data_IF_215691604757
#
_entry.id   IF_215691604757
#
_cell.length_a   1.000
_cell.length_b   1.000
_cell.length_c   1.000
_cell.angle_alpha   90.00
_cell.angle_beta   90.00
_cell.angle_gamma   90.00
#
_symmetry.space_group_name_H-M   'P 1'
#
loop_
_entity.id
_entity.type
_entity.pdbx_description
1 polymer ?
#
# COMPACT_ATOMS: atom_id res chain seq x y z
N UNK A 1 -2.73 -7.19 32.75
CA UNK A 1 -2.47 -7.94 32.20
C UNK A 1 -3.75 -7.27 30.66
N UNK A 2 -5.07 -7.20 31.49
CA UNK A 2 -5.86 -7.03 30.39
C UNK A 2 -5.44 -5.70 29.33
N UNK A 3 -4.48 -4.56 29.93
CA UNK A 3 -3.99 -4.24 28.96
C UNK A 3 -3.25 -4.47 27.86
N UNK A 4 -1.90 -4.93 28.29
CA UNK A 4 -1.44 -5.68 27.25
C UNK A 4 -1.44 -6.63 25.88
N UNK A 5 -2.58 -7.38 26.05
CA UNK A 5 -3.65 -8.09 25.28
C UNK A 5 -3.96 -7.08 23.87
N UNK A 6 -4.53 -6.16 24.91
CA UNK A 6 -5.19 -4.86 24.30
C UNK A 6 -4.41 -4.29 23.15
N UNK A 7 -2.80 -3.87 23.22
CA UNK A 7 -1.98 -3.23 22.45
C UNK A 7 -1.56 -4.37 21.81
N UNK A 8 -1.27 -5.60 22.12
CA UNK A 8 -0.67 -6.55 20.84
C UNK A 8 -2.33 -6.90 20.11
N UNK A 9 -3.16 -6.83 20.77
CA UNK A 9 -4.13 -7.10 19.52
C UNK A 9 -4.39 -5.92 18.42
N UNK A 10 -4.24 -4.64 19.01
CA UNK A 10 -4.16 -3.62 18.12
C UNK A 10 -2.88 -3.39 17.05
N UNK A 11 -2.09 -3.49 18.00
CA UNK A 11 -0.71 -3.75 16.82
C UNK A 11 -0.86 -4.68 15.51
N UNK A 12 -1.06 -5.99 16.21
CA UNK A 12 -1.01 -6.99 15.15
C UNK A 12 -2.71 -6.86 14.01
N UNK A 13 -3.42 -6.20 14.37
CA UNK A 13 -4.39 -5.28 13.10
C UNK A 13 -3.81 -4.42 12.16
N UNK A 14 -3.08 -3.55 13.12
CA UNK A 14 -1.97 -2.36 12.30
C UNK A 14 -1.23 -3.01 11.26
N UNK A 15 -0.05 -4.01 11.84
CA UNK A 15 0.45 -4.67 10.89
C UNK A 15 -0.12 -5.12 9.81
N UNK A 16 -0.90 -6.18 10.21
CA UNK A 16 -2.41 -6.75 9.04
C UNK A 16 -2.67 -5.62 8.02
N UNK A 17 -3.02 -4.54 8.29
CA UNK A 17 -3.74 -3.24 7.66
C UNK A 17 -2.89 -3.10 6.97
N UNK A 18 -1.40 -2.71 7.10
CA UNK A 18 0.07 -2.24 6.30
C UNK A 18 0.35 -3.49 5.27
N UNK A 19 0.15 -4.62 5.62
CA UNK A 19 0.91 -5.72 4.70
C UNK A 19 -0.47 -5.82 4.03
N UNK A 20 -1.64 -5.42 4.25
CA UNK A 20 -2.62 -5.89 3.21
C UNK A 20 -2.45 -4.57 2.27
N UNK A 21 -2.50 -3.31 2.67
CA UNK A 21 -2.24 -2.39 1.64
C UNK A 21 -1.01 -2.40 0.75
N UNK A 22 0.03 -2.52 0.95
CA UNK A 22 1.27 -2.88 0.03
C UNK A 22 1.16 -3.89 -0.93
N UNK A 23 0.24 -4.77 -0.56
CA UNK A 23 0.37 -6.28 -1.20
C UNK A 23 -1.05 -5.61 -2.62
N UNK A 24 -2.02 -4.83 -1.82
CA UNK A 24 -3.12 -4.15 -2.94
C UNK A 24 -2.44 -3.55 -3.74
N UNK A 25 -1.82 -2.55 -3.31
CA UNK A 25 -0.49 -1.44 -4.48
C UNK A 25 -0.04 -2.26 -4.99
N UNK A 26 0.82 -3.15 -5.11
CA UNK A 26 1.88 -3.97 -5.66
C UNK A 26 0.97 -4.49 -6.89
N UNK A 27 -0.39 -5.41 -6.49
CA UNK A 27 -1.20 -6.17 -7.35
C UNK A 27 -1.82 -5.34 -8.02
N UNK A 28 -2.22 -3.84 -7.77
CA UNK A 28 -2.59 -2.76 -9.07
C UNK A 28 -1.86 -2.02 -9.78
N UNK A 29 -0.54 -2.28 -9.30
CA UNK A 29 0.21 -1.73 -10.24
C UNK A 29 1.25 -2.74 -11.22
N UNK A 30 0.63 -4.40 -10.86
CA UNK A 30 1.22 -5.15 -11.91
C UNK A 30 -0.28 -5.34 -13.21
N UNK A 31 -1.30 -5.01 -12.23
CA UNK A 31 -2.46 -5.27 -13.33
C UNK A 31 -2.94 -4.23 -14.45
N UNK A 32 -2.44 -2.84 -13.94
CA UNK A 32 -2.36 -1.71 -14.73
C UNK A 32 -0.56 -1.81 -15.97
N UNK A 33 0.06 -2.02 -15.48
CA UNK A 33 1.37 -2.52 -16.60
C UNK A 33 0.67 -3.82 -17.44
N UNK A 34 -0.01 -4.72 -17.16
CA UNK A 34 -0.71 -5.95 -18.02
C UNK A 34 -1.52 -5.51 -19.04
N UNK A 35 -2.54 -3.87 -18.75
CA UNK A 35 -3.37 -3.69 -19.69
C UNK A 35 -2.74 -2.03 -20.20
N UNK A 36 -1.06 -2.29 -20.45
CA UNK A 36 -0.53 -1.19 -21.09
C UNK A 36 -0.44 -0.05 -20.64
N UNK A 37 -0.78 0.17 -19.82
CA UNK A 37 -0.48 2.04 -18.48
C UNK A 37 0.42 2.35 -18.07
N UNK A 38 1.45 3.21 -18.08
CA UNK A 38 2.90 3.47 -18.52
C UNK A 38 2.76 3.87 -16.68
N UNK A 39 3.99 3.76 -16.27
CA UNK A 39 4.41 3.63 -15.26
C UNK A 39 4.52 5.53 -14.51
N UNK A 40 4.26 6.16 -15.34
CA UNK A 40 4.08 7.85 -15.01
C UNK A 40 3.06 7.60 -14.71
N UNK A 41 2.04 7.11 -15.22
CA UNK A 41 0.47 7.38 -15.28
C UNK A 41 0.27 6.82 -13.97
N UNK A 42 0.89 5.62 -13.64
CA UNK A 42 0.38 4.21 -12.41
C UNK A 42 1.42 5.13 -11.46
N UNK A 43 2.40 5.71 -11.11
CA UNK A 43 3.09 6.36 -10.08
C UNK A 43 2.24 7.51 -9.51
N UNK A 44 1.78 8.12 -10.73
CA UNK A 44 0.28 9.68 -10.56
C UNK A 44 -0.63 9.13 -9.71
N UNK A 45 -1.34 8.23 -10.38
CA UNK A 45 -2.63 7.64 -9.36
C UNK A 45 -2.28 7.28 -8.00
N UNK A 46 -0.60 6.23 -7.79
CA UNK A 46 -0.96 6.04 -6.47
C UNK A 46 -0.72 7.33 -5.61
N UNK A 47 0.47 8.13 -5.81
CA UNK A 47 0.36 9.36 -5.61
C UNK A 47 -1.36 9.82 -4.74
N UNK A 48 -2.11 10.01 -5.71
CA UNK A 48 -3.76 10.47 -6.05
C UNK A 48 -4.27 9.86 -4.71
N UNK A 49 -4.40 8.47 -5.20
CA UNK A 49 -5.61 7.45 -4.50
C UNK A 49 -4.71 6.74 -2.85
N UNK A 50 -3.47 6.89 -2.55
CA UNK A 50 -2.67 6.55 -1.52
C UNK A 50 -2.38 7.88 -0.43
N UNK A 51 -2.86 9.06 -1.09
CA UNK A 51 -1.65 10.05 -0.64
C UNK A 51 -0.54 9.67 -0.37
N UNK A 52 0.49 8.88 -1.36
CA UNK A 52 1.58 8.83 -1.34
C UNK A 52 2.71 10.21 -1.85
N UNK A 53 3.63 10.33 -1.43
CA UNK A 53 4.80 11.53 -2.08
C UNK A 53 4.99 10.89 -3.56
N UNK A 54 5.86 11.55 -4.39
CA UNK A 54 6.73 10.90 -5.32
C UNK A 54 7.44 9.85 -5.02
N UNK A 55 8.29 10.10 -4.01
CA UNK A 55 9.50 8.79 -3.88
C UNK A 55 8.80 7.73 -3.35
N UNK A 56 7.59 7.66 -2.52
CA UNK A 56 7.06 6.49 -2.04
C UNK A 56 6.27 5.88 -3.08
N UNK A 57 5.25 6.39 -4.00
CA UNK A 57 4.52 6.13 -5.15
C UNK A 57 6.14 5.21 -5.78
N UNK A 58 7.30 5.52 -6.18
CA UNK A 58 8.16 4.99 -6.98
C UNK A 58 8.96 4.23 -6.38
N UNK A 59 8.91 3.77 -5.31
CA UNK A 59 9.13 2.43 -4.05
C UNK A 59 7.92 1.23 -4.87
N UNK A 60 7.39 1.22 -5.53
CA UNK A 60 6.21 0.51 -5.90
C UNK A 60 6.28 0.13 -7.55
N UNK A 61 7.04 0.78 -7.85
CA UNK A 61 7.16 0.91 -9.79
C UNK A 61 8.34 -0.58 -9.15
#
# INVERSE_FOLDING_TARGET
>A
MDSELLAARDDGFEEGMERGLDKGIRSSVKMLRSVGTSDTVITTKLMEEFNLTRKEALAYM
#
